data_IF_091705750480
#
_entry.id   IF_091705750480
#
_cell.length_a   1.000
_cell.length_b   1.000
_cell.length_c   1.000
_cell.angle_alpha   90.00
_cell.angle_beta   90.00
_cell.angle_gamma   90.00
#
_symmetry.space_group_name_H-M   'P 1'
#
loop_
_entity.id
_entity.type
_entity.pdbx_description
1 polymer ?
#
# COMPACT_ATOMS: atom_id res chain seq x y z
N UNK A 1 -0.48 11.13 -12.01
CA UNK A 1 0.06 11.09 -10.48
C UNK A 1 -1.34 11.82 -9.67
N UNK A 2 -2.25 11.50 -9.17
CA UNK A 2 -3.23 12.41 -8.71
C UNK A 2 -3.02 12.70 -7.28
N UNK A 3 -2.70 13.82 -6.76
CA UNK A 3 -2.12 13.71 -5.29
C UNK A 3 -3.10 14.89 -5.10
N UNK A 4 -4.03 14.96 -4.43
CA UNK A 4 -5.08 16.02 -4.11
C UNK A 4 -4.80 16.32 -2.53
N UNK A 5 -4.64 18.12 -2.31
CA UNK A 5 -5.03 18.38 -0.42
C UNK A 5 -6.12 18.83 -0.53
N UNK A 6 -6.61 18.25 0.42
CA UNK A 6 -7.27 18.49 1.53
C UNK A 6 -7.72 19.06 2.74
N UNK A 7 -8.39 19.48 3.36
CA UNK A 7 -8.33 20.64 4.66
C UNK A 7 -6.92 20.66 5.22
N UNK A 8 -6.22 21.31 4.16
CA UNK A 8 -4.38 22.33 4.67
C UNK A 8 -3.81 20.88 4.31
N UNK A 9 -4.28 19.43 4.63
CA UNK A 9 -3.34 18.63 4.16
C UNK A 9 -2.88 17.97 2.74
N UNK A 10 -1.77 17.46 2.59
CA UNK A 10 -1.22 16.93 1.24
C UNK A 10 -0.62 16.04 1.42
N UNK A 11 -0.59 15.12 0.33
CA UNK A 11 -0.11 13.87 0.63
C UNK A 11 1.65 14.00 0.63
N UNK A 12 2.47 13.39 1.88
CA UNK A 12 4.02 13.44 1.96
C UNK A 12 4.43 12.15 1.44
N UNK A 13 5.01 12.42 0.23
CA UNK A 13 6.14 11.01 -0.07
C UNK A 13 7.03 11.25 -0.23
N UNK A 14 8.40 10.01 0.15
CA UNK A 14 9.60 9.97 0.61
C UNK A 14 10.07 10.24 -1.06
N UNK A 15 11.42 10.76 -1.61
CA UNK A 15 12.06 10.28 -2.46
C UNK A 15 12.46 9.40 -3.06
N UNK A 16 12.10 8.24 -1.67
CA UNK A 16 12.88 6.79 -1.97
C UNK A 16 11.69 6.24 -2.00
N UNK A 17 10.32 6.52 -2.05
CA UNK A 17 9.17 5.75 -2.26
C UNK A 17 8.98 6.07 -3.91
N UNK A 18 7.89 4.64 -4.06
CA UNK A 18 7.26 4.36 -5.25
C UNK A 18 6.13 4.85 -5.39
N UNK A 19 5.20 5.91 -6.20
CA UNK A 19 3.65 6.62 -6.35
C UNK A 19 3.44 5.89 -7.50
N UNK A 20 3.05 5.07 -7.95
CA UNK A 20 2.42 4.90 -9.53
C UNK A 20 1.61 5.59 -10.23
N UNK A 21 1.71 6.52 -11.19
CA UNK A 21 0.82 7.82 -11.65
C UNK A 21 -0.25 7.44 -11.90
N UNK A 22 -0.67 6.17 -12.12
CA UNK A 22 -2.19 5.69 -12.27
C UNK A 22 -2.80 5.73 -10.57
N UNK A 23 -2.38 6.04 -9.30
CA UNK A 23 -2.71 5.89 -8.52
C UNK A 23 -3.35 7.60 -8.17
N UNK A 24 -4.53 7.34 -6.88
CA UNK A 24 -5.16 8.57 -6.08
C UNK A 24 -4.58 8.32 -5.24
N UNK A 25 -4.00 9.69 -4.34
CA UNK A 25 -3.88 9.98 -3.03
C UNK A 25 -4.54 11.40 -2.39
N UNK A 26 -5.21 11.38 -1.60
CA UNK A 26 -6.16 12.71 -1.15
C UNK A 26 -6.09 12.54 0.14
N UNK A 27 -5.39 13.89 0.74
CA UNK A 27 -5.68 14.15 2.16
C UNK A 27 -4.48 13.67 2.69
N UNK A 28 -4.66 13.59 4.04
CA UNK A 28 -3.34 13.18 5.33
C UNK A 28 -2.63 11.50 5.11
N UNK A 29 -1.99 11.92 4.00
CA UNK A 29 -1.22 10.67 3.31
C UNK A 29 0.33 10.82 3.88
N UNK A 30 1.15 9.77 4.41
CA UNK A 30 2.35 9.42 4.46
C UNK A 30 2.82 8.11 4.09
N UNK A 31 3.90 8.33 2.85
CA UNK A 31 4.25 7.14 2.00
C UNK A 31 6.15 7.32 2.46
N UNK A 32 6.37 6.31 3.31
CA UNK A 32 7.67 6.32 3.66
C UNK A 32 8.63 5.99 2.81
N UNK A 33 9.79 5.87 3.30
CA UNK A 33 10.99 5.06 2.45
C UNK A 33 11.27 3.75 1.41
N UNK A 34 11.07 3.59 0.65
CA UNK A 34 10.94 2.41 -0.57
C UNK A 34 9.66 1.65 -0.23
N UNK A 35 8.70 2.01 -0.22
CA UNK A 35 7.52 1.89 0.25
C UNK A 35 6.73 1.85 -1.90
N UNK A 36 6.10 0.58 -1.83
CA UNK A 36 5.78 0.92 -3.05
C UNK A 36 4.17 0.78 -3.93
N UNK A 37 3.40 1.89 -4.03
CA UNK A 37 1.98 1.65 -4.70
C UNK A 37 1.89 1.74 -6.06
N UNK A 38 1.07 0.80 -6.05
CA UNK A 38 0.87 -0.27 -7.55
C UNK A 38 -0.21 0.92 -7.89
N UNK A 39 -0.35 1.13 -9.75
CA UNK A 39 -1.41 1.68 -10.53
C UNK A 39 -3.01 0.83 -9.81
N UNK A 40 -3.83 2.31 -10.11
CA UNK A 40 -5.23 1.65 -9.65
C UNK A 40 -6.17 2.06 -8.68
N UNK A 41 -4.75 1.95 -7.56
CA UNK A 41 -5.11 2.13 -5.99
C UNK A 41 -5.60 3.67 -5.02
N UNK A 42 -6.33 3.55 -4.46
CA UNK A 42 -6.86 5.00 -4.16
C UNK A 42 -6.96 4.83 -2.81
N UNK A 43 -6.36 5.97 -2.35
CA UNK A 43 -5.99 6.51 -0.46
C UNK A 43 -6.23 7.53 -0.45
N UNK A 44 -7.18 7.32 0.89
CA UNK A 44 -8.43 8.81 0.99
C UNK A 44 -8.22 9.08 2.78
N UNK A 45 -7.11 10.24 3.01
CA UNK A 45 -6.95 10.75 4.79
C UNK A 45 -7.72 11.33 4.20
N UNK A 46 -8.99 11.71 4.36
CA UNK A 46 -9.70 13.21 4.57
C UNK A 46 -9.97 13.28 6.05
N UNK A 47 -10.20 11.72 6.66
CA UNK A 47 -10.56 12.23 8.04
C UNK A 47 -9.71 11.87 9.04
N UNK A 48 -8.80 11.22 8.32
CA UNK A 48 -7.55 10.65 9.87
C UNK A 48 -6.07 10.47 8.61
N UNK A 49 -5.32 10.33 9.41
CA UNK A 49 -3.76 10.02 9.28
C UNK A 49 -3.82 8.54 8.19
N UNK A 50 -3.28 8.49 6.96
CA UNK A 50 -3.01 7.32 6.44
C UNK A 50 -1.61 7.05 6.60
N UNK A 51 -0.61 6.31 7.32
CA UNK A 51 0.81 5.95 6.90
C UNK A 51 0.75 4.65 6.52
N UNK A 52 2.10 4.48 5.52
CA UNK A 52 2.87 3.36 4.43
C UNK A 52 4.30 3.42 5.03
N UNK A 53 4.23 2.44 5.70
CA UNK A 53 5.66 2.12 6.56
C UNK A 53 6.54 1.33 5.42
N UNK A 54 8.06 1.32 5.68
CA UNK A 54 9.16 1.66 5.31
C UNK A 54 8.86 0.55 4.01
N UNK A 55 9.04 0.10 3.03
CA UNK A 55 9.05 -1.38 2.32
C UNK A 55 8.25 -1.98 2.25
N UNK A 56 6.86 -1.52 2.52
CA UNK A 56 5.72 -1.47 2.63
C UNK A 56 4.87 -1.43 0.98
N UNK A 57 4.50 -2.54 0.40
CA UNK A 57 3.66 -2.66 -0.99
C UNK A 57 2.05 -2.62 -0.90
N UNK A 58 1.75 -1.95 -1.33
CA UNK A 58 -0.17 -1.80 -2.45
C UNK A 58 -0.14 -1.77 -2.93
N UNK A 59 -0.31 -2.93 -3.49
CA UNK A 59 -0.67 -3.49 -4.92
C UNK A 59 -2.17 -2.89 -5.69
N UNK A 60 -2.37 -3.62 -7.09
CA UNK A 60 -3.27 -2.85 -7.88
C UNK A 60 -4.45 -2.67 -7.41
N UNK A 61 -5.54 -1.90 -7.36
CA UNK A 61 -6.74 -1.39 -7.36
C UNK A 61 -6.96 -1.52 -5.39
N UNK A 62 -6.04 -1.46 -4.77
CA UNK A 62 -6.28 -1.39 -3.45
C UNK A 62 -6.83 0.02 -2.90
N UNK A 63 -7.75 0.04 -1.89
CA UNK A 63 -8.78 1.21 -1.32
C UNK A 63 -8.78 1.18 0.28
N UNK A 64 -7.82 2.72 0.13
CA UNK A 64 -7.30 2.88 1.61
C UNK A 64 -8.28 4.15 2.03
N UNK A 65 -9.25 4.21 3.09
CA UNK A 65 -10.01 4.78 3.11
C UNK A 65 -10.38 4.93 5.01
N UNK A 66 -10.31 5.90 5.35
CA UNK A 66 -10.90 6.94 6.84
C UNK A 66 -12.44 7.35 6.74
N UNK A 67 -12.89 7.11 7.75
CA UNK A 67 -14.36 7.72 7.78
C UNK A 67 -14.44 8.28 8.98
N UNK A 68 -13.80 8.01 10.13
CA UNK A 68 -13.80 8.58 11.76
C UNK A 68 -12.78 9.53 11.94
N UNK A 69 -12.25 10.17 12.75
CA UNK A 69 -11.16 10.72 13.38
C UNK A 69 -10.17 9.73 14.12
N UNK A 70 -10.87 8.63 14.59
CA UNK A 70 -10.10 7.52 15.19
C UNK A 70 -9.98 6.61 14.27
N UNK A 71 -10.34 6.48 13.03
CA UNK A 71 -10.41 5.38 12.08
C UNK A 71 -8.80 5.60 11.19
N UNK A 72 -7.74 5.90 12.10
CA UNK A 72 -6.16 6.07 11.25
C UNK A 72 -6.06 4.62 10.66
N UNK A 73 -5.21 4.67 9.49
CA UNK A 73 -4.66 3.60 8.75
C UNK A 73 -3.14 3.58 9.16
N UNK A 74 -2.80 2.52 10.12
CA UNK A 74 -1.52 2.55 10.11
C UNK A 74 -0.81 1.17 9.45
N UNK A 75 -0.19 1.46 8.71
CA UNK A 75 1.00 0.17 7.53
C UNK A 75 2.22 -0.04 8.36
N UNK A 76 2.26 -0.73 8.77
CA UNK A 76 4.12 -1.18 9.49
C UNK A 76 4.67 -1.20 8.57
N UNK A 77 6.22 -1.44 8.51
CA UNK A 77 7.24 -2.19 7.55
C UNK A 77 7.13 -3.47 7.09
N UNK A 78 7.33 -3.67 6.04
CA UNK A 78 7.75 -4.84 4.88
C UNK A 78 5.97 -5.41 4.55
N UNK A 79 4.93 -4.78 4.77
CA UNK A 79 3.66 -5.45 5.04
C UNK A 79 3.42 -5.20 3.30
N UNK A 80 2.50 -6.68 2.85
CA UNK A 80 2.24 -6.90 1.51
C UNK A 80 0.74 -6.79 1.32
N UNK A 81 0.57 -5.40 0.88
CA UNK A 81 -1.42 -5.68 0.63
C UNK A 81 -1.40 -6.01 -0.64
N UNK A 82 -2.40 -6.95 -1.08
CA UNK A 82 -2.47 -7.56 -2.20
C UNK A 82 -3.70 -7.04 -3.25
N UNK A 83 -3.89 -7.06 -4.11
CA UNK A 83 -4.82 -7.05 -5.35
C UNK A 83 -5.99 -6.41 -4.69
N UNK A 84 -7.05 -5.25 -4.86
CA UNK A 84 -8.41 -5.52 -4.55
C UNK A 84 -8.75 -5.68 -3.33
N UNK A 85 -7.87 -5.26 -2.29
CA UNK A 85 -8.25 -4.84 -0.65
C UNK A 85 -8.68 -4.45 -0.27
N UNK A 86 -9.71 -3.93 0.05
CA UNK A 86 -10.21 -3.07 1.22
C UNK A 86 -9.78 -2.92 2.71
N UNK A 87 -9.31 -1.10 2.95
CA UNK A 87 -9.10 -1.22 4.29
C UNK A 87 -9.96 0.26 4.72
N UNK A 88 -10.36 -0.18 6.14
CA UNK A 88 -11.49 0.86 6.81
C UNK A 88 -11.12 0.96 8.25
N UNK A 89 -9.83 2.08 8.05
CA UNK A 89 -9.26 2.04 9.41
C UNK A 89 -8.75 0.90 10.30
N UNK A 90 -7.64 1.02 10.16
CA UNK A 90 -6.67 -0.39 10.83
C UNK A 90 -5.12 0.14 11.32
N UNK A 91 -5.08 -0.75 12.35
CA UNK A 91 -3.31 -0.98 12.84
C UNK A 91 -2.77 -2.19 12.64
N UNK A 92 -1.88 -2.19 11.40
CA UNK A 92 -1.54 -3.10 11.30
C UNK A 92 0.20 -3.21 11.16
N UNK A 93 0.91 -3.96 12.35
CA UNK A 93 2.49 -4.27 12.10
C UNK A 93 3.01 -4.20 11.55
N UNK A 94 4.25 -4.52 11.73
CA UNK A 94 5.21 -4.96 10.51
C UNK A 94 5.18 -6.37 10.08
N UNK A 95 5.43 -6.65 8.79
CA UNK A 95 5.37 -7.78 8.08
C UNK A 95 3.67 -8.40 7.89
N UNK A 96 3.19 -7.70 8.27
CA UNK A 96 1.48 -8.00 8.02
C UNK A 96 1.02 -8.11 6.60
N UNK A 97 0.70 -9.15 5.93
CA UNK A 97 0.37 -10.03 4.65
C UNK A 97 -1.57 -10.09 4.94
N UNK A 98 -2.03 -9.05 3.49
CA UNK A 98 -3.08 -9.06 3.71
C UNK A 98 -3.57 -9.62 1.45
N UNK A 99 -3.80 -10.76 1.50
CA UNK A 99 -4.51 -11.05 0.37
C UNK A 99 -5.36 -11.12 -0.18
N UNK A 100 -5.00 -10.99 -1.50
CA UNK A 100 -6.09 -9.99 -2.62
C UNK A 100 -7.39 -10.31 -2.01
N UNK A 101 -8.48 -9.22 -2.12
CA UNK A 101 -10.13 -9.18 -2.30
C UNK A 101 -10.21 -9.23 -0.60
N UNK A 102 -9.34 -8.99 0.26
CA UNK A 102 -10.04 -8.81 1.47
C UNK A 102 -10.21 -7.36 1.90
N UNK A 103 -11.50 -7.44 3.52
CA UNK A 103 -11.79 -6.88 3.43
C UNK A 103 -11.38 -6.25 5.39
N UNK A 104 -10.71 -5.25 5.69
CA UNK A 104 -10.51 -5.08 7.06
C UNK A 104 -11.15 -4.01 7.60
N UNK A 105 -11.67 -3.49 8.31
CA UNK A 105 -12.67 -3.03 9.00
C UNK A 105 -11.79 -2.47 10.26
N UNK A 106 -12.98 -1.32 10.88
CA UNK A 106 -12.34 -0.29 11.62
C UNK A 106 -11.83 -0.97 13.20
N UNK A 107 -11.14 -0.09 13.77
CA UNK A 107 -10.34 -0.74 15.07
C UNK A 107 -10.04 -1.88 15.07
N UNK A 108 -9.77 -2.53 13.99
CA UNK A 108 -9.29 -3.49 13.77
C UNK A 108 -7.55 -3.49 13.99
N UNK A 109 -6.96 -4.64 14.75
CA UNK A 109 -5.71 -4.37 15.02
C UNK A 109 -4.63 -5.71 14.44
N UNK A 110 -3.83 -5.66 13.83
CA UNK A 110 -3.63 -7.02 13.64
C UNK A 110 -1.72 -7.22 13.64
N UNK A 111 -1.55 -7.90 14.71
CA UNK A 111 0.39 -8.67 15.09
C UNK A 111 0.86 -8.45 13.92
N UNK A 112 2.08 -8.27 14.41
CA UNK A 112 3.34 -8.54 13.56
C UNK A 112 3.32 -9.97 12.85
N UNK A 113 3.73 -9.98 11.19
CA UNK A 113 3.65 -11.15 10.79
C UNK A 113 2.34 -12.11 10.65
N UNK A 114 1.38 -11.21 10.86
CA UNK A 114 0.06 -11.72 11.00
C UNK A 114 -0.24 -12.28 8.95
N UNK A 115 -1.17 -12.93 8.71
CA UNK A 115 -1.46 -13.32 7.57
C UNK A 115 -2.99 -13.58 7.13
N UNK A 116 -3.70 -12.43 6.64
CA UNK A 116 -5.04 -12.52 6.40
C UNK A 116 -5.24 -13.30 4.54
N UNK A 117 -5.68 -14.21 4.97
CA UNK A 117 -5.76 -15.51 3.47
C UNK A 117 -6.72 -14.68 2.45
N UNK A 118 -6.86 -14.42 0.96
CA UNK A 118 -7.92 -14.30 0.18
C UNK A 118 -9.22 -14.42 0.64
N UNK A 119 -10.03 -13.13 -0.28
CA UNK A 119 -10.90 -13.30 -0.02
C UNK A 119 -11.72 -13.48 1.63
N UNK A 120 -11.43 -12.82 2.69
CA UNK A 120 -11.36 -13.11 3.76
C UNK A 120 -12.34 -11.43 4.69
N UNK A 121 -13.08 -11.54 5.65
CA UNK A 121 -13.17 -10.20 6.37
C UNK A 121 -13.06 -10.12 7.43
N UNK A 122 -12.20 -9.23 8.21
CA UNK A 122 -11.78 -8.90 9.30
C UNK A 122 -13.01 -8.06 9.95
N UNK A 123 -13.29 -8.30 11.05
CA UNK A 123 -14.35 -7.01 11.10
C UNK A 123 -14.18 -6.53 12.38
N UNK A 124 -14.99 -5.20 12.75
CA UNK A 124 -14.74 -3.80 13.35
C UNK A 124 -14.12 -4.56 15.07
N UNK A 125 -13.00 -3.62 15.62
CA UNK A 125 -12.05 -4.26 16.70
C UNK A 125 -11.60 -5.44 16.83
N UNK A 126 -11.62 -6.24 16.16
CA UNK A 126 -11.01 -7.44 16.02
C UNK A 126 -9.03 -7.15 16.35
N UNK A 127 -8.75 -7.74 17.07
CA UNK A 127 -7.50 -7.87 18.11
C UNK A 127 -6.60 -8.98 17.14
N UNK A 128 -5.96 -9.50 16.51
CA UNK A 128 -5.15 -10.44 15.48
C UNK A 128 -3.94 -10.37 17.04
N UNK A 129 -3.85 -11.64 17.34
CA UNK A 129 -2.04 -12.00 17.39
C UNK A 129 -0.93 -12.14 16.75
N UNK A 130 -0.19 -11.77 16.91
CA UNK A 130 0.95 -11.75 16.15
C UNK A 130 1.44 -13.48 15.60
N UNK A 131 1.53 -13.11 14.34
CA UNK A 131 1.99 -14.70 13.24
C UNK A 131 0.55 -15.34 13.05
N UNK A 132 -0.44 -14.71 13.25
CA UNK A 132 -1.63 -15.27 13.12
C UNK A 132 -1.68 -15.96 11.67
N UNK A 133 -2.21 -17.03 11.11
CA UNK A 133 -2.76 -16.98 9.58
C UNK A 133 -4.58 -17.30 9.85
N UNK A 134 -5.34 -16.50 9.22
CA UNK A 134 -6.51 -16.55 9.21
C UNK A 134 -7.19 -16.22 7.90
N UNK A 135 -8.64 -16.67 8.03
CA UNK A 135 -9.15 -16.85 6.39
C UNK A 135 -10.85 -17.04 7.06
N UNK A 136 -11.65 -16.15 6.45
CA UNK A 136 -13.11 -16.41 6.47
C UNK A 136 -13.53 -15.60 6.25
N UNK A 137 -14.67 -14.91 6.59
CA UNK A 137 -15.75 -13.88 6.27
C UNK A 137 -17.10 -14.46 7.86
N UNK A 138 -17.08 -14.29 8.94
CA UNK A 138 -15.76 -13.44 9.46
C UNK A 138 -14.31 -14.47 9.81
N UNK A 139 -13.05 -13.75 9.38
CA UNK A 139 -11.82 -14.65 9.69
C UNK A 139 -11.86 -15.58 11.18
N UNK A 140 -11.32 -16.81 10.79
CA UNK A 140 -10.99 -17.32 12.42
C UNK A 140 -9.50 -17.98 11.91
N UNK A 141 -8.77 -18.29 13.04
CA UNK A 141 -7.48 -18.75 12.95
C UNK A 141 -7.30 -20.25 12.41
N UNK A 142 -6.59 -19.93 11.66
CA UNK A 142 -5.86 -21.79 10.90
C UNK A 142 -4.95 -22.22 11.41
N UNK A 143 -3.92 -21.36 11.75
CA UNK A 143 -2.53 -21.79 12.04
C UNK A 143 -1.44 -20.52 12.70
N UNK A 144 -0.56 -20.96 12.82
CA UNK A 144 0.29 -19.90 13.59
C UNK A 144 1.42 -19.76 12.07
N UNK A 145 2.10 -18.96 12.20
CA UNK A 145 2.86 -18.55 10.92
C UNK A 145 4.69 -18.90 11.67
N UNK A 146 5.39 -19.79 10.89
CA UNK A 146 6.62 -19.67 11.30
C UNK A 146 7.73 -18.39 11.17
N UNK A 147 8.30 -18.08 12.14
CA UNK A 147 9.66 -17.43 11.70
C UNK A 147 10.12 -17.35 10.39
N UNK A 148 10.62 -18.65 9.61
CA UNK A 148 10.86 -18.67 8.51
C UNK A 148 10.17 -17.95 7.46
N UNK A 149 8.92 -18.48 7.36
CA UNK A 149 8.00 -17.62 6.49
C UNK A 149 7.53 -16.37 6.45
N UNK A 150 8.06 -16.22 8.01
CA UNK A 150 8.62 -13.90 7.96
C UNK A 150 9.42 -13.45 7.09
N UNK A 151 10.64 -14.55 7.43
CA UNK A 151 12.14 -13.92 6.76
C UNK A 151 11.80 -14.08 5.32
N UNK A 152 11.14 -15.14 4.80
CA UNK A 152 10.52 -14.80 3.20
C UNK A 152 9.61 -13.61 3.19
N UNK A 153 8.77 -13.76 3.91
CA UNK A 153 8.16 -12.18 3.75
C UNK A 153 8.61 -10.56 3.32
N UNK A 154 10.12 -10.81 4.12
CA UNK A 154 10.79 -9.31 4.31
C UNK A 154 11.45 -9.35 2.97
N UNK A 155 12.11 -10.50 2.48
CA UNK A 155 12.70 -11.06 1.18
C UNK A 155 11.83 -10.03 -0.06
N UNK A 156 10.72 -10.52 -0.03
CA UNK A 156 9.51 -10.25 -0.77
C UNK A 156 9.22 -8.97 -1.22
N UNK A 157 9.11 -8.32 0.08
CA UNK A 157 8.66 -6.57 0.43
C UNK A 157 9.95 -6.46 -0.29
N UNK A 158 11.01 -6.35 0.17
CA UNK A 158 12.32 -5.76 -0.52
C UNK A 158 12.54 -6.25 -2.09
N UNK A 159 12.15 -7.18 -2.63
CA UNK A 159 11.83 -7.62 -3.74
C UNK A 159 11.15 -6.61 -4.99
N UNK A 160 10.11 -6.46 -3.96
CA UNK A 160 8.98 -5.45 -4.45
C UNK A 160 9.74 -4.10 -4.82
N UNK A 161 10.38 -3.64 -3.70
CA UNK A 161 10.96 -2.38 -3.90
C UNK A 161 11.94 -2.35 -4.92
N UNK A 162 13.05 -3.12 -4.64
CA UNK A 162 13.73 -3.65 -6.14
C UNK A 162 13.49 -3.14 -7.79
N UNK A 163 12.16 -4.10 -7.77
CA UNK A 163 11.66 -3.90 -8.93
C UNK A 163 10.80 -3.21 -9.06
N UNK A 164 10.42 -1.80 -8.04
CA UNK A 164 10.34 -0.37 -8.46
C UNK A 164 11.49 0.37 -8.93
N UNK A 165 12.43 -0.28 -8.72
CA UNK A 165 13.60 0.51 -9.26
C UNK A 165 14.32 0.35 -10.81
N UNK A 166 13.85 -0.89 -10.68
CA UNK A 166 13.81 -1.70 -12.27
C UNK A 166 12.48 -1.02 -12.96
N UNK A 167 11.64 -0.90 -12.34
CA UNK A 167 10.31 0.06 -13.00
C UNK A 167 10.92 1.67 -13.73
N UNK A 168 11.09 1.94 -13.01
CA UNK A 168 11.55 3.49 -12.94
C UNK A 168 12.31 3.44 -13.84
N UNK A 169 13.51 2.96 -14.40
CA UNK A 169 14.39 2.86 -15.19
C UNK A 169 14.38 2.49 -16.16
N UNK A 170 13.47 1.25 -16.28
CA UNK A 170 13.11 1.12 -17.48
C UNK A 170 11.57 1.72 -18.37
N UNK A 171 10.98 1.95 -17.51
CA UNK A 171 9.75 2.51 -18.07
C UNK A 171 9.31 3.80 -17.69
N UNK A 172 10.03 4.44 -18.32
CA UNK A 172 9.72 6.03 -17.69
C UNK A 172 8.50 6.53 -18.38
N UNK A 173 8.19 5.86 -19.92
CA UNK A 173 6.67 6.26 -19.93
C UNK A 173 5.36 5.71 -19.21
N UNK A 174 5.76 4.74 -18.12
CA UNK A 174 4.26 4.68 -17.19
C UNK A 174 4.58 5.26 -15.85
N UNK A 175 5.37 6.39 -16.11
CA UNK A 175 5.36 7.51 -14.60
C UNK A 175 5.04 8.36 -15.17
N UNK A 176 3.71 8.60 -16.28
CA UNK A 176 2.63 9.37 -16.47
C UNK A 176 2.38 9.58 -18.12
N UNK A 177 1.21 9.68 -18.44
CA UNK A 177 1.12 10.56 -19.74
C UNK A 177 1.07 11.42 -20.34
N UNK A 178 2.16 12.41 -19.56
CA UNK A 178 2.00 13.33 -19.46
C UNK A 178 3.74 13.32 -20.23
N UNK A 179 4.21 13.85 -21.55
CA UNK A 179 5.66 13.83 -21.45
C UNK A 179 6.24 15.06 -20.92
N UNK A 180 6.80 14.51 -20.11
CA UNK A 180 7.70 16.04 -19.42
C UNK A 180 8.12 16.83 -20.81
N UNK A 181 8.08 18.40 -20.41
CA UNK A 181 8.59 19.14 -21.47
C UNK A 181 10.06 18.85 -22.35
N UNK A 182 11.15 17.91 -21.01
CA UNK A 182 12.51 17.85 -22.07
C UNK A 182 11.86 16.36 -22.96
N UNK A 183 10.91 15.61 -22.13
CA UNK A 183 10.88 14.29 -23.03
C UNK A 183 9.80 14.22 -24.20
N UNK A 184 9.52 15.42 -24.59
CA UNK A 184 8.86 15.84 -25.85
C UNK A 184 9.68 16.91 -26.78
N UNK A 185 10.61 17.31 -26.11
CA UNK A 185 11.55 18.25 -26.82
C UNK A 185 12.51 16.78 -27.78
N UNK A 186 12.81 15.91 -26.79
CA UNK A 186 13.89 14.67 -27.50
C UNK A 186 12.60 13.97 -28.62
N UNK A 187 11.24 14.05 -28.20
CA UNK A 187 10.86 13.22 -29.75
C UNK A 187 10.77 14.14 -30.96
N UNK A 188 10.09 15.62 -30.73
CA UNK A 188 10.61 16.35 -31.81
C UNK A 188 11.79 16.39 -32.36
N UNK A 189 13.08 16.10 -31.75
CA UNK A 189 14.19 16.22 -32.37
C UNK A 189 15.06 14.90 -32.86
N UNK A 190 14.33 14.05 -32.41
CA UNK A 190 14.02 12.42 -32.80
C UNK A 190 13.72 12.52 -34.78
N UNK A 191 12.32 13.17 -34.57
CA UNK A 191 11.75 13.04 -36.28
C UNK A 191 12.43 13.89 -37.05
N UNK A 192 13.58 14.82 -36.86
CA UNK A 192 14.18 15.69 -37.63
C UNK A 192 15.47 14.60 -38.50
N UNK A 193 15.86 13.76 -38.54
CA UNK A 193 16.62 12.89 -39.07
C UNK A 193 16.02 11.78 -39.67
#
# INVERSE_FOLDING_TARGET
MVLLEFNGKKPEISNNAYVSPLSTLIGNIKVNDNAVIWPGSVIRGENSLINIGEFSTIFNGVMLFTRMQKSSIHIGRYCIIESGVTILGCFMEDYVQVMEGSLIYEESSIGEGSIILNKSEVPPGLTIPARSVLKGIPVEPIREQSRNEMLKQKERAEHYSQLFIKIKDQLPNAQGYLLTYPDFVKILLKEKN
#
